data_IF_422583106545
#
_entry.id   IF_422583106545
#
_cell.length_a   1.000
_cell.length_b   1.000
_cell.length_c   1.000
_cell.angle_alpha   90.00
_cell.angle_beta   90.00
_cell.angle_gamma   90.00
#
_symmetry.space_group_name_H-M   'P 1'
#
loop_
_entity.id
_entity.type
_entity.pdbx_description
1 polymer ?
#
# COMPACT_ATOMS: atom_id res chain seq x y z
N UNK A 1 11.69 -7.47 18.91
CA UNK A 1 11.81 -8.78 17.75
C UNK A 1 10.48 -9.52 18.04
N UNK A 2 10.52 -10.27 18.29
CA UNK A 2 9.04 -11.23 18.90
C UNK A 2 7.96 -10.67 19.23
N UNK A 3 7.83 -9.87 20.28
CA UNK A 3 6.46 -9.59 20.37
C UNK A 3 5.78 -8.61 19.35
N UNK A 4 6.57 -7.85 18.61
CA UNK A 4 6.17 -7.58 17.06
C UNK A 4 5.49 -7.90 16.58
N UNK A 5 6.50 -8.81 16.16
CA UNK A 5 5.82 -10.26 15.02
C UNK A 5 4.65 -10.63 15.60
N UNK A 6 4.33 -11.16 16.70
CA UNK A 6 3.00 -11.80 17.57
C UNK A 6 2.26 -10.75 17.24
N UNK A 7 2.44 -9.34 17.22
CA UNK A 7 0.82 -8.41 17.28
C UNK A 7 0.79 -8.30 15.73
N UNK A 8 1.89 -8.10 14.97
CA UNK A 8 1.58 -7.66 13.49
C UNK A 8 1.07 -9.00 12.96
N UNK A 9 1.42 -10.63 13.47
CA UNK A 9 1.01 -11.71 12.70
C UNK A 9 -0.83 -11.99 12.90
N UNK A 10 -1.14 -11.53 14.29
CA UNK A 10 -2.41 -11.69 14.85
C UNK A 10 -3.39 -10.18 14.47
N UNK A 11 -2.73 -9.59 13.75
CA UNK A 11 -3.96 -8.63 13.35
C UNK A 11 -3.94 -8.81 11.64
N UNK A 12 -2.66 -9.66 11.02
CA UNK A 12 -2.59 -10.16 9.81
C UNK A 12 -3.66 -11.69 10.06
N UNK A 13 -3.73 -12.42 10.79
CA UNK A 13 -4.80 -13.47 11.28
C UNK A 13 -6.35 -13.23 11.21
N UNK A 14 -6.60 -11.59 12.36
CA UNK A 14 -8.03 -11.30 12.21
C UNK A 14 -8.31 -10.43 10.75
N UNK A 15 -7.43 -10.00 10.56
CA UNK A 15 -7.73 -9.04 9.14
C UNK A 15 -8.32 -10.60 7.94
N UNK A 16 -7.50 -11.44 7.60
CA UNK A 16 -7.57 -12.30 6.56
C UNK A 16 -9.44 -13.57 6.97
N UNK A 17 -8.76 -13.55 8.42
CA UNK A 17 -10.28 -13.86 8.80
C UNK A 17 -11.45 -13.34 8.10
N UNK A 18 -11.54 -12.47 8.61
CA UNK A 18 -12.59 -11.25 7.86
C UNK A 18 -13.00 -11.22 6.64
N UNK A 19 -12.41 -11.24 5.73
CA UNK A 19 -11.84 -11.11 4.53
C UNK A 19 -11.85 -11.92 3.89
N UNK A 20 -11.33 -13.26 3.82
CA UNK A 20 -11.19 -14.83 2.90
C UNK A 20 -12.48 -15.43 3.84
N UNK A 21 -13.01 -14.89 4.19
CA UNK A 21 -13.94 -16.12 5.67
C UNK A 21 -14.72 -16.82 4.71
N UNK A 22 -15.41 -15.81 3.38
CA UNK A 22 -15.71 -16.88 2.19
C UNK A 22 -15.31 -18.30 1.97
N UNK A 23 -14.31 -18.49 1.99
CA UNK A 23 -13.57 -20.31 1.96
C UNK A 23 -13.93 -20.90 2.52
N UNK A 24 -14.58 -20.77 3.54
CA UNK A 24 -15.13 -21.72 4.49
C UNK A 24 -16.25 -22.77 3.84
N UNK A 25 -16.59 -22.57 2.90
CA UNK A 25 -17.47 -22.57 1.73
C UNK A 25 -17.24 -23.81 0.69
N UNK A 26 -15.38 -23.72 0.47
CA UNK A 26 -14.82 -24.39 -0.31
C UNK A 26 -14.12 -25.63 0.71
N UNK A 27 -13.17 -24.52 1.58
CA UNK A 27 -12.80 -26.19 2.35
C UNK A 27 -12.26 -24.92 3.70
N UNK A 28 -12.89 -26.05 4.98
CA UNK A 28 -12.26 -25.20 6.16
C UNK A 28 -10.98 -25.07 6.13
N UNK A 29 -10.30 -26.15 6.51
CA UNK A 29 -8.71 -26.60 6.78
C UNK A 29 -7.89 -25.82 5.65
N UNK A 30 -8.41 -25.58 4.25
CA UNK A 30 -7.67 -24.53 4.13
C UNK A 30 -7.90 -23.47 3.98
N UNK A 31 -8.74 -22.76 4.23
CA UNK A 31 -8.96 -21.36 5.38
C UNK A 31 -8.30 -21.08 6.19
N UNK A 32 -8.19 -22.35 6.84
CA UNK A 32 -7.05 -22.16 8.37
C UNK A 32 -5.86 -22.04 7.93
N UNK A 33 -4.82 -22.81 6.80
CA UNK A 33 -3.99 -22.89 6.87
C UNK A 33 -3.75 -21.79 5.54
N UNK A 34 -4.40 -21.12 4.74
CA UNK A 34 -4.40 -19.91 3.88
C UNK A 34 -4.32 -18.97 4.97
N UNK A 35 -5.24 -18.92 5.79
CA UNK A 35 -5.09 -17.35 6.71
C UNK A 35 -4.09 -17.87 7.66
N UNK A 36 -3.10 -18.49 8.15
CA UNK A 36 -1.78 -18.59 8.64
C UNK A 36 -0.85 -18.20 8.03
N UNK A 37 -0.68 -18.75 6.84
CA UNK A 37 -0.01 -18.13 5.65
C UNK A 37 0.46 -16.67 5.52
N UNK A 38 -0.66 -16.50 5.17
CA UNK A 38 -0.88 -14.73 4.72
C UNK A 38 -0.58 -14.05 5.95
N UNK A 39 -0.68 -14.23 6.90
CA UNK A 39 -0.80 -13.52 7.79
C UNK A 39 1.03 -13.56 8.36
N UNK A 40 1.21 -14.29 7.82
CA UNK A 40 2.90 -13.94 8.24
C UNK A 40 3.54 -13.13 7.21
N UNK A 41 3.46 -12.71 5.91
CA UNK A 41 3.45 -11.12 5.67
C UNK A 41 2.98 -10.32 6.15
N UNK A 42 2.20 -9.97 7.16
CA UNK A 42 2.02 -8.78 8.15
C UNK A 42 2.80 -8.87 9.22
N UNK A 43 3.12 -10.15 10.03
CA UNK A 43 4.16 -10.30 10.74
C UNK A 43 5.80 -9.97 10.42
N UNK A 44 6.33 -10.29 8.99
CA UNK A 44 7.64 -10.17 8.80
C UNK A 44 7.24 -8.57 7.99
N UNK A 45 6.57 -8.01 7.55
CA UNK A 45 6.14 -6.63 7.70
C UNK A 45 6.71 -5.52 8.95
N UNK A 46 5.62 -6.23 10.31
CA UNK A 46 5.77 -5.63 11.05
C UNK A 46 7.39 -5.40 11.80
N UNK A 47 8.31 -6.71 11.95
CA UNK A 47 9.28 -6.83 11.89
C UNK A 47 9.98 -5.75 11.04
N UNK A 48 10.46 -5.86 9.91
CA UNK A 48 10.87 -5.30 8.61
C UNK A 48 10.88 -3.75 9.27
N UNK A 49 9.28 -2.81 9.85
CA UNK A 49 9.30 -1.73 9.67
C UNK A 49 9.98 -1.20 10.95
N UNK A 50 9.57 -2.32 12.33
CA UNK A 50 10.59 -1.82 13.49
C UNK A 50 11.77 -1.54 13.38
N UNK A 51 12.89 -2.47 12.10
CA UNK A 51 14.13 -2.25 12.41
C UNK A 51 13.98 -0.89 11.50
N UNK A 52 13.38 -0.22 10.24
CA UNK A 52 13.73 1.10 10.11
C UNK A 52 13.00 2.19 11.04
N UNK A 53 12.13 1.76 11.72
CA UNK A 53 11.85 3.16 12.98
C UNK A 53 12.89 2.91 13.79
N UNK A 54 13.93 1.97 14.22
CA UNK A 54 14.52 2.18 15.44
C UNK A 54 15.88 2.66 14.79
N UNK A 55 16.27 2.52 13.30
CA UNK A 55 17.26 3.25 12.82
C UNK A 55 16.94 4.65 12.43
N UNK A 56 15.63 4.94 12.37
CA UNK A 56 15.11 6.17 12.57
C UNK A 56 14.72 7.24 13.45
N UNK A 57 14.66 6.77 14.72
CA UNK A 57 14.80 7.84 15.74
C UNK A 57 15.84 8.10 16.34
N UNK A 58 17.20 7.94 15.52
CA UNK A 58 18.28 8.81 15.81
C UNK A 58 18.07 9.96 14.77
N UNK A 59 17.93 10.47 13.71
CA UNK A 59 17.28 11.44 13.08
C UNK A 59 16.38 12.26 12.83
N UNK A 60 16.40 13.49 12.73
CA UNK A 60 15.76 14.22 11.04
C UNK A 60 15.42 13.14 10.00
N UNK A 61 16.57 13.38 9.56
CA UNK A 61 16.69 12.78 8.13
C UNK A 61 15.70 11.50 7.77
N UNK A 62 15.96 10.37 8.79
CA UNK A 62 14.97 9.38 8.98
C UNK A 62 13.74 9.54 8.66
N UNK A 63 12.74 10.42 8.95
CA UNK A 63 11.29 10.77 8.60
C UNK A 63 11.28 10.27 7.35
N UNK A 64 12.05 10.90 5.45
CA UNK A 64 11.56 10.77 4.88
C UNK A 64 12.21 9.62 4.36
N UNK A 65 13.05 8.91 5.00
CA UNK A 65 13.69 7.71 4.26
C UNK A 65 12.38 6.33 4.89
N UNK A 66 11.80 7.02 6.07
CA UNK A 66 10.59 5.72 6.64
C UNK A 66 9.64 5.76 5.77
N UNK A 67 9.12 7.32 5.38
CA UNK A 67 8.24 7.66 4.47
C UNK A 67 8.19 6.71 3.27
N UNK A 68 9.05 6.54 2.12
CA UNK A 68 9.26 6.07 1.42
C UNK A 68 9.64 4.49 1.17
N UNK A 69 10.48 3.77 2.07
CA UNK A 69 10.73 2.55 2.58
C UNK A 69 9.93 1.81 3.40
N UNK A 70 8.94 2.28 4.10
CA UNK A 70 7.73 1.44 4.62
C UNK A 70 6.74 1.16 3.64
N UNK A 71 6.21 2.00 2.57
CA UNK A 71 5.26 1.28 1.27
C UNK A 71 6.17 0.79 0.56
N UNK A 72 7.22 0.67 0.27
CA UNK A 72 7.92 -0.14 -0.44
C UNK A 72 8.23 -1.51 -0.04
N UNK A 73 8.29 -2.01 1.14
CA UNK A 73 7.90 -2.97 1.64
C UNK A 73 6.98 -3.52 1.90
N UNK A 74 5.94 -3.08 2.11
CA UNK A 74 4.49 -3.62 2.19
C UNK A 74 4.42 -3.97 0.47
N UNK A 75 4.54 -3.14 -0.24
CA UNK A 75 4.21 -3.75 -1.75
C UNK A 75 5.42 -4.77 -2.16
N UNK A 76 6.33 -4.70 -1.54
CA UNK A 76 7.22 -6.21 -2.31
C UNK A 76 6.83 -7.11 -1.47
N UNK A 77 6.56 -7.28 -0.50
CA UNK A 77 5.34 -8.48 0.25
C UNK A 77 4.40 -8.65 -0.71
N UNK A 78 3.52 -7.44 -0.77
CA UNK A 78 2.37 -7.96 -1.62
C UNK A 78 2.32 -8.89 -2.94
N UNK A 79 3.56 -8.25 -3.70
CA UNK A 79 4.04 -8.85 -4.43
C UNK A 79 4.83 -10.26 -4.71
N UNK A 80 5.69 -10.65 -3.33
CA UNK A 80 6.00 -11.74 -3.57
C UNK A 80 4.76 -13.11 -3.31
N UNK A 81 3.63 -12.58 -1.91
CA UNK A 81 2.33 -13.09 -1.62
C UNK A 81 1.61 -13.65 -2.99
N UNK A 82 2.13 -12.64 -4.27
CA UNK A 82 1.29 -12.89 -5.60
C UNK A 82 1.94 -13.54 -6.09
N UNK A 83 3.37 -13.97 -6.08
CA UNK A 83 3.58 -15.34 -7.11
C UNK A 83 4.19 -16.00 -6.36
N UNK A 84 4.42 -16.21 -5.11
CA UNK A 84 5.07 -17.62 -4.54
C UNK A 84 4.26 -18.61 -4.03
N UNK A 85 4.48 -19.63 -4.78
CA UNK A 85 3.30 -21.43 -4.44
C UNK A 85 1.86 -21.24 -5.19
N UNK A 86 2.35 -20.21 -7.01
CA UNK A 86 1.07 -19.94 -8.05
C UNK A 86 0.23 -18.92 -7.30
N UNK A 87 1.32 -18.09 -6.01
CA UNK A 87 0.43 -16.72 -5.84
C UNK A 87 -1.09 -16.59 -5.11
N UNK A 88 -1.20 -15.73 -4.21
CA UNK A 88 -2.30 -15.46 -4.18
C UNK A 88 -2.54 -13.51 -3.94
N UNK A 89 -2.92 -13.59 -4.61
CA UNK A 89 -3.16 -11.37 -4.58
C UNK A 89 -4.21 -11.46 -4.44
N UNK A 90 -4.90 -11.93 -4.06
CA UNK A 90 -6.35 -11.27 -2.95
C UNK A 90 -6.05 -10.88 -1.90
N UNK A 91 -7.04 -9.63 -1.81
CA UNK A 91 -7.36 -7.99 -0.59
C UNK A 91 -5.51 -7.56 -1.00
N UNK A 92 -5.59 -6.95 -2.54
CA UNK A 92 -4.30 -5.62 -1.78
C UNK A 92 -4.99 -4.50 -1.62
N UNK A 93 -3.76 -3.88 -0.83
CA UNK A 93 -4.60 -2.53 -0.83
C UNK A 93 -5.08 -1.97 -1.62
N UNK A 94 -4.71 -1.68 -2.72
CA UNK A 94 -4.59 -1.04 -3.85
C UNK A 94 -6.02 -0.93 -4.39
N UNK A 95 -6.95 -2.65 -4.41
CA UNK A 95 -8.25 -2.48 -4.50
C UNK A 95 -9.55 -1.85 -3.68
N UNK A 96 -8.75 -1.50 -2.18
CA UNK A 96 -9.81 -0.39 -1.74
C UNK A 96 -9.70 1.04 -2.13
N UNK A 97 -8.77 0.92 -3.54
CA UNK A 97 -8.95 2.81 -3.77
C UNK A 97 -10.10 2.34 -5.75
N UNK A 98 -10.33 1.58 -6.02
CA UNK A 98 -10.90 0.72 -6.92
C UNK A 98 -12.37 2.09 -7.93
N UNK A 99 -12.91 2.82 -6.30
CA UNK A 99 -14.52 3.65 -6.42
C UNK A 99 -13.22 4.75 -6.90
N UNK A 100 -12.12 5.28 -6.81
CA UNK A 100 -11.75 6.40 -6.89
C UNK A 100 -11.10 6.41 -8.27
N UNK A 101 -11.86 6.78 -8.92
CA UNK A 101 -11.39 6.93 -10.21
C UNK A 101 -10.08 7.62 -10.79
N UNK A 102 -10.07 9.03 -10.42
CA UNK A 102 -8.56 9.54 -10.77
C UNK A 102 -7.30 9.20 -10.19
N UNK A 103 -7.49 8.21 -8.69
CA UNK A 103 -5.91 7.79 -8.56
C UNK A 103 -6.02 6.54 -8.62
N UNK A 104 -6.96 5.95 -9.22
CA UNK A 104 -6.88 4.37 -9.63
C UNK A 104 -5.84 4.17 -11.06
N UNK A 105 -5.89 5.27 -11.90
CA UNK A 105 -5.35 5.32 -13.12
C UNK A 105 -3.68 5.01 -12.71
N UNK A 106 -3.24 5.53 -12.17
CA UNK A 106 -1.84 5.42 -11.58
C UNK A 106 -1.45 3.75 -11.98
N UNK A 107 -2.82 2.60 -11.64
CA UNK A 107 -2.26 0.83 -12.11
C UNK A 107 -2.20 1.02 -13.16
N UNK A 108 -2.07 1.65 -14.27
CA UNK A 108 -1.98 1.49 -15.63
C UNK A 108 -0.69 1.31 -16.10
N UNK A 109 0.42 1.95 -15.62
CA UNK A 109 1.65 2.27 -15.10
C UNK A 109 2.37 1.33 -14.34
N UNK A 110 1.82 0.99 -13.34
CA UNK A 110 2.45 0.57 -12.03
C UNK A 110 1.50 -0.90 -11.70
N UNK A 111 0.09 -1.23 -12.05
CA UNK A 111 -0.32 -1.87 -11.78
C UNK A 111 -1.24 -1.92 -10.04
N UNK A 112 -1.82 -3.01 -9.53
CA UNK A 112 -2.60 -2.40 -8.32
C UNK A 112 -1.25 -1.60 -7.48
N UNK A 113 -0.24 -2.77 -7.73
CA UNK A 113 0.92 -2.20 -6.52
C UNK A 113 1.12 -1.03 -6.18
N UNK A 114 1.14 -0.55 -7.38
CA UNK A 114 1.38 1.26 -6.90
C UNK A 114 0.71 1.93 -6.36
N UNK A 115 -0.67 1.57 -6.40
CA UNK A 115 -1.80 2.44 -5.70
C UNK A 115 -1.65 1.37 -4.31
N UNK A 116 -1.32 0.48 -3.81
CA UNK A 116 -1.08 0.58 -2.68
C UNK A 116 -0.02 0.68 -2.22
N UNK A 117 1.10 1.39 -2.65
CA UNK A 117 2.44 1.93 -2.38
C UNK A 117 1.58 2.99 -1.82
N UNK A 118 0.52 4.27 -2.53
CA UNK A 118 0.07 5.29 -2.26
C UNK A 118 -0.74 5.42 -1.46
N UNK A 119 -1.48 4.27 -0.88
CA UNK A 119 -2.27 3.98 0.36
C UNK A 119 -1.15 4.19 1.80
N UNK A 120 -0.43 3.44 1.66
CA UNK A 120 0.38 3.12 2.52
C UNK A 120 1.05 4.19 3.10
N UNK A 121 1.70 4.77 1.58
CA UNK A 121 2.78 6.05 1.85
C UNK A 121 1.58 7.41 2.62
N UNK A 122 0.98 7.48 2.26
CA UNK A 122 -0.60 8.40 2.95
C UNK A 122 -0.43 7.66 4.92
N UNK A 123 -0.79 6.50 4.86
CA UNK A 123 -0.69 5.99 6.02
C UNK A 123 0.64 6.23 6.99
N UNK A 124 1.62 6.04 6.36
CA UNK A 124 3.09 6.41 7.33
C UNK A 124 2.86 7.94 7.68
N UNK A 125 2.55 8.74 6.48
CA UNK A 125 2.40 10.22 6.94
C UNK A 125 1.40 10.20 7.94
N UNK A 126 0.62 10.04 8.20
CA UNK A 126 -0.53 9.96 9.48
C UNK A 126 0.07 9.50 10.96
N UNK A 127 0.66 8.41 10.47
CA UNK A 127 1.72 7.78 11.43
C UNK A 127 2.42 9.03 12.48
N UNK A 128 3.48 9.68 11.63
CA UNK A 128 4.72 10.45 11.81
C UNK A 128 3.78 11.46 12.09
N UNK A 129 2.79 12.27 11.52
CA UNK A 129 1.76 13.59 12.61
C UNK A 129 1.09 13.15 13.29
N UNK A 130 0.80 12.55 13.49
CA UNK A 130 0.32 11.78 14.88
C UNK A 130 1.04 11.46 16.20
N UNK A 131 2.15 10.95 15.61
CA UNK A 131 3.57 10.79 17.07
C UNK A 131 4.18 12.12 16.90
N UNK A 132 4.40 12.77 16.47
CA UNK A 132 5.20 14.24 16.25
C UNK A 132 4.91 15.42 16.18
N UNK A 133 3.37 15.10 15.88
CA UNK A 133 2.46 17.25 15.54
C UNK A 133 2.83 17.31 13.82
N UNK A 134 2.09 17.83 12.79
CA UNK A 134 2.34 18.58 11.77
C UNK A 134 3.30 19.22 11.09
N UNK A 135 3.74 20.26 12.58
CA UNK A 135 4.64 21.26 12.34
C UNK A 135 6.02 20.60 12.24
N UNK A 136 6.45 19.56 12.88
CA UNK A 136 8.07 18.76 12.24
C UNK A 136 7.79 17.72 11.27
N UNK A 137 6.85 17.31 10.84
CA UNK A 137 6.42 16.60 10.04
C UNK A 137 5.97 17.35 8.60
N UNK A 138 5.86 18.45 8.40
CA UNK A 138 5.81 19.24 7.00
C UNK A 138 6.46 19.19 6.14
N UNK A 139 7.86 18.81 6.13
CA UNK A 139 8.29 18.24 4.81
C UNK A 139 8.13 17.16 4.26
N UNK A 140 7.68 16.37 5.17
CA UNK A 140 6.79 14.77 4.62
C UNK A 140 5.11 15.16 4.09
N UNK A 141 5.01 16.34 4.70
CA UNK A 141 3.54 16.10 4.43
C UNK A 141 3.50 17.01 2.92
N UNK A 142 4.06 17.65 2.45
CA UNK A 142 4.15 18.57 1.41
C UNK A 142 5.27 17.64 0.30
N UNK A 143 5.56 16.80 0.93
CA UNK A 143 6.11 15.79 -0.62
C UNK A 143 4.95 15.04 -0.57
N UNK A 144 4.33 14.00 0.62
CA UNK A 144 3.10 13.11 -0.24
C UNK A 144 2.23 13.80 -0.39
N UNK A 145 1.98 15.24 -0.68
CA UNK A 145 0.46 16.18 -1.11
C UNK A 145 1.36 16.03 -2.33
N UNK A 146 2.36 16.85 -3.27
CA UNK A 146 2.89 16.72 -4.22
C UNK A 146 2.65 15.93 -4.91
N UNK A 147 3.32 14.58 -4.04
CA UNK A 147 2.98 12.77 -5.49
C UNK A 147 1.49 12.68 -5.12
N UNK A 148 0.97 12.79 -4.48
CA UNK A 148 -0.74 12.69 -4.58
C UNK A 148 -1.39 13.79 -5.62
N UNK A 149 -1.15 14.68 -5.57
CA UNK A 149 -1.24 15.54 -6.88
C UNK A 149 -1.11 15.45 -7.80
N UNK A 150 0.26 15.00 -8.23
CA UNK A 150 0.64 14.70 -9.62
C UNK A 150 0.48 12.90 -9.65
N UNK A 151 -0.36 12.18 -8.88
CA UNK A 151 -1.21 11.04 -9.36
C UNK A 151 -2.48 11.26 -9.92
N UNK A 152 -3.48 12.25 -8.73
CA UNK A 152 -4.50 12.48 -9.32
C UNK A 152 -4.74 13.55 -10.41
N UNK A 153 -3.72 14.61 -10.61
CA UNK A 153 -3.61 14.93 -12.08
C UNK A 153 -3.68 14.09 -13.38
N UNK A 154 -2.51 13.37 -13.13
CA UNK A 154 -2.21 11.67 -14.33
C UNK A 154 -3.60 11.59 -14.10
N UNK A 155 -4.33 11.12 -13.43
CA UNK A 155 -5.70 10.35 -13.41
C UNK A 155 -6.52 11.32 -14.10
N UNK A 156 -6.72 12.27 -13.94
CA UNK A 156 -7.83 13.47 -14.23
C UNK A 156 -7.23 14.04 -15.68
N UNK A 157 -6.31 13.57 -16.33
CA UNK A 157 -5.75 13.59 -17.12
C UNK A 157 -6.06 12.41 -18.29
N UNK A 158 -5.89 11.47 -18.19
CA UNK A 158 -6.40 10.09 -18.29
C UNK A 158 -7.95 9.82 -18.80
N UNK A 159 -8.43 10.36 -18.06
CA UNK A 159 -9.66 10.54 -17.93
C UNK A 159 -10.93 11.37 -18.38
N UNK A 160 -10.15 12.35 -19.13
CA UNK A 160 -10.38 13.76 -19.65
C UNK A 160 -10.89 13.48 -21.04
N UNK A 161 -12.56 13.38 -21.48
CA UNK A 161 -12.37 12.51 -23.20
C UNK A 161 -12.06 13.71 -24.00
N UNK A 162 -11.25 14.51 -24.33
CA UNK A 162 -10.78 15.73 -24.51
C UNK A 162 -9.74 14.78 -25.41
N UNK A 163 -8.99 14.06 -24.49
CA UNK A 163 -7.61 13.39 -24.96
C UNK A 163 -7.84 11.81 -25.95
N UNK A 164 -9.45 11.56 -25.93
CA UNK A 164 -9.96 10.36 -26.71
C UNK A 164 -10.37 11.20 -28.47
N UNK A 165 -10.92 12.63 -28.08
CA UNK A 165 -11.40 13.05 -29.50
C UNK A 165 -10.61 13.25 -29.84
N UNK A 166 -9.22 13.88 -29.48
CA UNK A 166 -8.12 15.31 -30.41
C UNK A 166 -7.18 13.43 -30.95
N UNK A 167 -7.11 12.44 -30.31
CA UNK A 167 -6.32 11.10 -30.88
C UNK A 167 -7.39 10.99 -32.16
N UNK A 168 -8.74 10.49 -31.50
CA UNK A 168 -9.74 9.93 -32.81
C UNK A 168 -10.19 11.05 -33.85
N UNK A 169 -10.06 12.49 -33.78
CA UNK A 169 -9.90 13.31 -34.49
C UNK A 169 -8.32 13.63 -35.40
N UNK A 170 -7.53 12.95 -35.31
CA UNK A 170 -6.12 12.81 -36.39
C UNK A 170 -5.40 13.63 -36.06
N UNK A 171 -5.54 14.74 -34.91
CA UNK A 171 -4.46 15.73 -34.35
C UNK A 171 -4.20 16.87 -35.86
N UNK A 172 -5.06 17.54 -36.42
CA UNK A 172 -5.25 18.39 -37.33
C UNK A 172 -5.52 19.63 -36.59
N UNK A 173 -4.98 20.94 -36.58
CA UNK A 173 -5.45 22.07 -36.28
C UNK A 173 -6.56 22.60 -37.60
#
# INVERSE_FOLDING_TARGET
MKKTFLVWYLGGVIFYLITIYWIVHVTLIGLILLVLYLSLYFGVFGMLIRKVSNVSEVSRVSGIVFLFIAPAMWVSLEYIRSHILSGFGWALLGYSQTLNLPLIQISDITGAYGVSYLVVLVNVLVYLVVEEGLPKRMLEAVVVFFVLLISFSYGIYRLNPSAERYVASGGNP
#
